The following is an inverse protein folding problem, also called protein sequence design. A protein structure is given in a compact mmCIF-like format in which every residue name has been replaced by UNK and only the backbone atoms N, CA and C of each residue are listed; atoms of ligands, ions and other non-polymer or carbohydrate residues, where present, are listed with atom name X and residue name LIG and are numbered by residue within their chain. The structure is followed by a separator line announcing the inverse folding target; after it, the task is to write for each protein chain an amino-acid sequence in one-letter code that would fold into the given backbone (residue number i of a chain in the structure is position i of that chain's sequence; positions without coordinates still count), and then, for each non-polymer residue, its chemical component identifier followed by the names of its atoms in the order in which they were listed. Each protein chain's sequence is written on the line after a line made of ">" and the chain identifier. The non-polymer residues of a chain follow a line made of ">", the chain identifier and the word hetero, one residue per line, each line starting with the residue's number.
data_IF_149330252885
#
_entry.id   IF_149330252885
#
_cell.length_a   1.000
_cell.length_b   1.000
_cell.length_c   1.000
_cell.angle_alpha   90.00
_cell.angle_beta   90.00
_cell.angle_gamma   90.00
#
_symmetry.space_group_name_H-M   'P 1'
#
loop_
_entity.id
_entity.type
_entity.pdbx_description
1 polymer ?
#
# COMPACT_ATOMS: atom_id res chain seq x y z
N UNK A 1 5.09 11.52 -22.12
CA UNK A 1 5.83 10.76 -20.52
C UNK A 1 5.63 9.37 -20.33
N UNK A 2 6.66 8.14 -20.61
CA UNK A 2 6.30 6.64 -20.43
C UNK A 2 6.18 6.21 -18.93
N UNK A 3 5.81 5.49 -18.78
CA UNK A 3 5.44 4.67 -17.44
C UNK A 3 6.56 3.90 -16.91
N UNK A 4 6.70 4.26 -15.67
CA UNK A 4 7.95 3.36 -15.33
C UNK A 4 7.31 2.10 -14.02
N UNK A 5 8.13 0.99 -14.69
CA UNK A 5 7.53 0.02 -13.44
C UNK A 5 9.01 0.11 -13.42
N UNK A 6 8.72 -0.67 -11.67
CA UNK A 6 9.89 -1.28 -11.07
C UNK A 6 9.33 -2.73 -10.34
N UNK A 7 9.71 -3.71 -10.16
CA UNK A 7 9.70 -5.02 -9.97
C UNK A 7 10.33 -4.88 -8.74
N UNK A 8 9.49 -5.10 -7.61
CA UNK A 8 10.04 -4.88 -6.60
C UNK A 8 9.25 -6.39 -5.38
N UNK A 9 9.73 -6.60 -4.52
CA UNK A 9 9.41 -8.03 -3.45
C UNK A 9 8.68 -7.33 -2.23
N UNK A 10 7.53 -7.25 -1.86
CA UNK A 10 6.52 -7.18 -0.81
C UNK A 10 6.96 -8.27 0.05
N UNK A 11 7.46 -8.16 1.31
CA UNK A 11 7.16 -9.11 2.31
C UNK A 11 6.24 -8.66 3.53
N UNK A 12 5.76 -9.87 4.16
CA UNK A 12 4.90 -9.91 5.29
C UNK A 12 6.26 -9.69 6.42
N UNK A 13 6.43 -8.54 7.38
CA UNK A 13 7.21 -8.44 8.47
C UNK A 13 6.62 -9.36 9.35
N UNK A 14 5.65 -9.41 9.71
CA UNK A 14 5.64 -10.53 10.97
C UNK A 14 6.31 -12.39 10.31
N UNK A 15 5.91 -12.34 8.97
CA UNK A 15 6.38 -13.91 8.17
C UNK A 15 6.68 -13.98 6.76
N UNK A 16 7.93 -13.47 6.71
CA UNK A 16 9.11 -13.27 5.72
C UNK A 16 8.60 -14.44 4.38
N UNK A 17 8.21 -15.80 5.17
CA UNK A 17 7.83 -16.75 3.97
C UNK A 17 6.92 -15.99 3.10
N UNK A 18 5.88 -15.23 3.51
CA UNK A 18 4.87 -14.95 2.71
C UNK A 18 5.33 -13.42 2.45
N UNK A 19 5.91 -13.66 0.93
CA UNK A 19 6.33 -12.67 -0.05
C UNK A 19 6.17 -13.20 -1.10
N UNK A 20 5.91 -11.37 -2.33
CA UNK A 20 5.45 -11.78 -3.64
C UNK A 20 6.48 -10.84 -4.01
N UNK A 21 6.55 -11.26 -5.46
CA UNK A 21 7.19 -10.40 -6.61
C UNK A 21 6.15 -9.47 -6.94
N UNK A 22 5.96 -7.94 -7.63
CA UNK A 22 5.09 -7.16 -7.85
C UNK A 22 5.97 -6.36 -8.95
N UNK A 23 5.12 -5.96 -10.07
CA UNK A 23 5.47 -5.02 -10.85
C UNK A 23 4.32 -3.75 -9.86
N UNK A 24 5.48 -2.38 -9.82
CA UNK A 24 4.96 -1.15 -8.96
C UNK A 24 5.11 0.15 -10.29
N UNK A 25 4.15 0.41 -10.12
CA UNK A 25 3.81 1.91 -11.33
C UNK A 25 4.82 2.84 -10.76
N UNK A 26 5.90 3.41 -10.77
CA UNK A 26 6.28 4.60 -9.94
C UNK A 26 5.73 6.24 -10.33
N UNK A 27 4.89 6.55 -9.29
CA UNK A 27 3.82 7.91 -9.45
C UNK A 27 5.08 8.76 -8.59
N UNK A 28 5.31 10.03 -8.71
CA UNK A 28 6.18 11.04 -8.42
C UNK A 28 5.55 11.77 -7.38
N UNK A 29 4.30 11.44 -8.04
CA UNK A 29 2.93 12.45 -7.01
C UNK A 29 2.47 11.71 -5.89
N UNK A 30 2.96 10.18 -5.35
CA UNK A 30 2.43 9.53 -4.53
C UNK A 30 3.29 9.84 -3.45
N UNK A 31 2.68 10.35 -2.34
CA UNK A 31 3.49 10.20 -0.82
C UNK A 31 3.54 8.78 -0.19
N UNK A 32 3.12 7.91 -0.89
CA UNK A 32 2.94 6.58 -0.23
C UNK A 32 3.10 5.44 -1.03
N UNK A 33 3.52 4.38 -1.05
CA UNK A 33 3.14 2.89 -1.66
C UNK A 33 1.42 2.52 -1.52
N UNK A 34 0.98 1.85 -2.39
CA UNK A 34 -0.29 1.46 -2.40
C UNK A 34 -0.11 -0.28 -3.12
N UNK A 35 -0.79 -0.95 -2.18
CA UNK A 35 -0.99 -2.40 -2.81
C UNK A 35 -2.94 -2.46 -2.67
N UNK A 36 -2.69 -3.43 -3.57
CA UNK A 36 -4.38 -3.85 -3.80
C UNK A 36 -4.65 -5.04 -2.62
N UNK A 37 -5.85 -4.40 -2.08
CA UNK A 37 -6.53 -5.26 -0.71
C UNK A 37 -6.01 -6.88 -1.03
N UNK A 38 -6.33 -7.12 -2.24
CA UNK A 38 -6.03 -8.68 -2.85
C UNK A 38 -4.66 -9.16 -2.14
N UNK A 39 -3.33 -8.38 -2.78
CA UNK A 39 -2.32 -8.86 -2.20
C UNK A 39 -2.05 -8.59 -0.94
N UNK A 40 -2.65 -7.88 -0.34
CA UNK A 40 -2.34 -7.41 1.32
C UNK A 40 -3.29 -8.75 1.90
N UNK A 41 -3.99 -9.09 1.55
CA UNK A 41 -5.24 -10.48 2.02
C UNK A 41 -4.00 -11.94 1.25
N UNK A 42 -3.34 -12.19 0.62
CA UNK A 42 -2.35 -12.99 -0.22
C UNK A 42 -1.66 -13.02 1.25
N UNK A 43 -0.47 -12.27 0.98
CA UNK A 43 0.73 -11.72 2.17
C UNK A 43 0.25 -12.06 3.12
N UNK A 44 -1.10 -12.01 4.05
CA UNK A 44 -1.39 -12.18 5.25
C UNK A 44 -1.15 -10.58 6.27
N UNK A 45 -1.18 -9.62 5.39
CA UNK A 45 -0.74 -8.38 5.99
C UNK A 45 -1.92 -7.55 6.79
N UNK A 46 -1.89 -7.38 8.02
CA UNK A 46 -2.66 -7.25 8.89
C UNK A 46 -2.87 -5.44 8.82
N UNK A 47 -4.28 -4.84 8.90
CA UNK A 47 -4.26 -3.48 8.93
C UNK A 47 -4.24 -2.73 10.41
N UNK A 48 -3.15 -1.63 10.38
CA UNK A 48 -2.90 -1.33 11.75
C UNK A 48 -3.68 0.02 11.94
N UNK A 49 -4.26 0.40 10.95
CA UNK A 49 -4.77 1.82 11.43
C UNK A 49 -6.12 2.27 10.27
N UNK A 50 -6.47 3.31 10.51
CA UNK A 50 -7.21 3.97 9.43
C UNK A 50 -7.45 5.50 9.54
N UNK A 51 -6.91 6.20 8.42
CA UNK A 51 -6.80 7.55 8.22
C UNK A 51 -8.11 8.25 7.84
N UNK A 52 -8.65 9.51 8.43
CA UNK A 52 -9.44 10.25 7.44
C UNK A 52 -9.00 10.75 6.85
N UNK A 53 -9.45 10.92 5.05
CA UNK A 53 -9.18 12.15 4.40
C UNK A 53 -10.27 13.02 4.45
N UNK A 54 -10.08 14.08 4.13
CA UNK A 54 -11.00 15.42 4.00
C UNK A 54 -10.56 15.15 2.44
N UNK A 55 -11.83 15.56 1.44
CA UNK A 55 -11.84 15.61 0.11
C UNK A 55 -12.11 17.02 0.03
N UNK A 56 -11.19 17.71 -1.20
CA UNK A 56 -11.49 19.27 -1.66
C UNK A 56 -12.73 19.39 -1.81
N UNK A 57 -14.47 18.58 -1.95
CA UNK A 57 -15.48 18.71 -1.66
C UNK A 57 -15.54 19.01 -0.37
N UNK A 58 -15.34 18.72 0.43
CA UNK A 58 -15.75 19.31 1.91
C UNK A 58 -16.14 17.50 2.31
N UNK A 59 -16.12 16.71 1.46
CA UNK A 59 -16.29 15.04 2.36
C UNK A 59 -15.06 14.71 2.97
N UNK A 60 -15.83 14.35 4.21
CA UNK A 60 -14.72 13.22 4.95
C UNK A 60 -14.76 11.50 4.57
N UNK A 61 -13.46 10.61 4.00
CA UNK A 61 -13.33 9.34 3.75
C UNK A 61 -12.92 9.18 4.88
N UNK A 62 -13.11 7.76 5.20
CA UNK A 62 -12.36 6.78 5.86
C UNK A 62 -12.14 5.54 5.14
N UNK A 63 -10.98 5.45 4.25
CA UNK A 63 -10.91 4.57 3.18
C UNK A 63 -8.93 4.24 3.37
N UNK A 64 -8.75 4.78 3.71
CA UNK A 64 -6.71 4.25 3.80
C UNK A 64 -6.60 3.61 4.56
N UNK A 65 -6.67 2.09 4.43
CA UNK A 65 -5.61 1.07 4.96
C UNK A 65 -4.10 1.55 5.52
N UNK A 66 -4.05 1.61 6.71
CA UNK A 66 -2.43 2.23 6.81
C UNK A 66 -2.11 0.50 6.92
N UNK A 67 -1.02 0.26 5.94
CA UNK A 67 -0.14 -0.59 6.24
C UNK A 67 1.24 -0.13 6.94
N UNK A 68 1.62 -0.26 7.88
CA UNK A 68 3.27 0.06 8.66
C UNK A 68 4.10 -0.49 9.36
N UNK A 69 5.36 -0.79 9.27
CA UNK A 69 5.96 -0.89 10.56
C UNK A 69 5.83 -0.14 11.47
N UNK A 70 5.97 -0.75 12.65
CA UNK A 70 5.99 0.61 13.94
C UNK A 70 7.42 0.93 13.83
N UNK A 71 7.80 2.21 14.56
CA UNK A 71 9.47 2.72 14.46
C UNK A 71 9.89 2.16 15.46
#
# INVERSE_FOLDING_TARGET
>A
MGEIYLELTIANIEDRRRQKELAFLVDTGATRAWVSKQVAKELGIKKIGEISLELANGNVRNRLCVIGTEP
#
